data_IF_756114393758
#
_entry.id   IF_756114393758
#
_cell.length_a   1.000
_cell.length_b   1.000
_cell.length_c   1.000
_cell.angle_alpha   90.00
_cell.angle_beta   90.00
_cell.angle_gamma   90.00
#
_symmetry.space_group_name_H-M   'P 1'
#
loop_
_entity.id
_entity.type
_entity.pdbx_description
1 polymer ?
#
# COMPACT_ATOMS: atom_id res chain seq x y z
N UNK A 1 21.01 5.26 33.33
CA UNK A 1 19.57 6.45 32.83
C UNK A 1 20.10 7.24 31.90
N UNK A 2 19.61 7.04 30.43
CA UNK A 2 18.36 7.15 30.29
C UNK A 2 17.76 6.17 29.41
N UNK A 3 16.52 5.60 29.83
CA UNK A 3 15.73 4.69 29.24
C UNK A 3 15.68 5.54 27.50
N UNK A 4 16.27 5.41 26.37
CA UNK A 4 16.01 6.22 25.23
C UNK A 4 15.22 5.75 24.38
N UNK A 5 13.86 6.51 24.54
CA UNK A 5 11.91 6.09 23.95
C UNK A 5 12.23 6.92 22.87
N UNK A 6 11.52 6.54 22.22
CA UNK A 6 10.90 6.82 21.01
C UNK A 6 9.67 7.75 21.42
N UNK A 7 9.67 8.97 20.53
CA UNK A 7 8.19 9.45 20.39
C UNK A 7 6.95 9.80 20.92
N UNK A 8 6.74 7.45 21.12
CA UNK A 8 5.70 7.07 21.29
C UNK A 8 5.90 6.55 22.32
N UNK A 9 6.74 6.60 23.32
CA UNK A 9 7.09 5.68 24.18
C UNK A 9 7.28 4.13 24.47
N UNK A 10 7.96 3.87 23.09
CA UNK A 10 8.34 2.69 22.99
C UNK A 10 9.90 2.49 22.87
N UNK A 11 10.47 1.46 23.68
CA UNK A 11 11.89 1.55 24.30
C UNK A 11 12.62 0.97 23.39
N UNK A 12 13.99 1.85 22.90
CA UNK A 12 14.90 1.01 21.40
C UNK A 12 15.45 -0.07 21.71
N UNK A 13 15.87 -0.69 22.86
CA UNK A 13 16.09 -2.23 22.85
C UNK A 13 15.09 -2.97 22.67
N UNK A 14 13.98 -2.68 23.03
CA UNK A 14 12.30 -3.68 23.01
C UNK A 14 12.17 -3.72 21.60
N UNK A 15 12.38 -2.05 20.79
CA UNK A 15 12.07 -2.50 19.83
C UNK A 15 12.96 -3.03 18.75
N UNK A 16 14.14 -2.87 18.57
CA UNK A 16 15.13 -3.73 18.31
C UNK A 16 15.26 -4.85 18.40
N UNK A 17 14.90 -5.18 19.76
CA UNK A 17 15.01 -7.08 19.92
C UNK A 17 13.67 -7.42 19.07
N UNK A 18 12.32 -6.65 18.88
CA UNK A 18 11.29 -7.29 17.83
C UNK A 18 11.44 -7.23 16.44
N UNK A 19 11.94 -6.04 16.31
CA UNK A 19 12.51 -6.00 14.63
C UNK A 19 13.77 -7.53 14.14
N UNK A 20 14.47 -7.74 14.97
CA UNK A 20 15.83 -8.54 14.64
C UNK A 20 15.27 -9.49 13.95
N UNK A 21 14.41 -10.60 14.08
CA UNK A 21 14.06 -11.49 13.64
C UNK A 21 14.02 -11.33 11.89
N UNK A 22 13.38 -9.86 11.15
CA UNK A 22 13.78 -9.04 10.25
C UNK A 22 14.65 -8.21 9.93
N UNK A 23 15.75 -8.42 10.64
CA UNK A 23 16.92 -7.55 10.56
C UNK A 23 17.85 -7.70 8.61
N UNK A 24 17.63 -8.33 8.08
CA UNK A 24 17.81 -8.99 6.98
C UNK A 24 16.93 -7.93 5.76
N UNK A 25 15.70 -7.52 6.37
CA UNK A 25 15.13 -6.27 5.52
C UNK A 25 15.03 -4.92 6.26
N UNK A 26 16.07 -4.74 6.88
CA UNK A 26 16.41 -3.46 7.80
C UNK A 26 16.01 -2.27 6.71
N UNK A 27 16.62 -1.90 5.58
CA UNK A 27 16.08 -1.21 4.76
C UNK A 27 14.97 -0.90 4.09
N UNK A 28 13.86 -1.95 3.49
CA UNK A 28 12.51 -1.72 3.36
C UNK A 28 11.86 -1.65 4.80
N UNK A 29 12.34 -2.13 6.15
CA UNK A 29 11.39 -1.24 6.94
C UNK A 29 12.32 -0.15 7.49
N UNK A 30 13.13 0.27 7.03
CA UNK A 30 13.38 1.53 7.59
C UNK A 30 12.43 2.74 6.20
N UNK A 31 12.65 2.65 4.90
CA UNK A 31 11.66 3.34 4.27
C UNK A 31 10.36 3.15 4.14
N UNK A 32 9.66 2.04 5.07
CA UNK A 32 8.13 2.26 5.70
C UNK A 32 8.39 2.77 7.09
N UNK A 33 9.07 2.97 7.58
CA UNK A 33 8.77 4.10 8.49
C UNK A 33 9.67 5.10 8.43
N UNK A 34 9.84 5.47 7.22
CA UNK A 34 9.67 7.08 6.82
C UNK A 34 11.40 7.33 6.70
N UNK A 35 12.01 6.64 6.32
CA UNK A 35 13.51 7.17 6.54
C UNK A 35 13.46 7.44 5.39
N UNK A 36 14.40 8.45 4.83
CA UNK A 36 15.30 8.75 3.18
C UNK A 36 15.53 7.79 2.70
N UNK A 37 15.58 7.34 1.49
CA UNK A 37 16.34 6.48 0.80
C UNK A 37 17.94 6.81 0.65
N UNK A 38 18.31 7.90 0.64
CA UNK A 38 19.63 8.90 0.44
C UNK A 38 20.47 8.52 2.03
N UNK A 39 19.45 8.28 2.89
CA UNK A 39 19.63 7.72 4.20
C UNK A 39 20.52 6.79 4.39
N UNK A 40 19.33 5.87 3.90
CA UNK A 40 19.59 4.12 4.06
C UNK A 40 20.96 3.89 3.49
N UNK A 41 21.32 4.82 2.23
CA UNK A 41 22.48 4.48 1.19
C UNK A 41 23.65 4.74 1.98
N UNK A 42 23.83 5.84 2.63
CA UNK A 42 24.66 6.14 3.75
C UNK A 42 25.16 5.24 5.12
N UNK A 43 24.11 4.42 5.60
CA UNK A 43 23.96 3.90 6.95
C UNK A 43 24.88 2.55 5.83
N UNK A 44 24.21 2.30 4.89
CA UNK A 44 24.71 1.15 4.41
C UNK A 44 26.43 0.98 4.10
N UNK A 45 26.38 2.03 3.24
CA UNK A 45 27.85 2.73 2.73
C UNK A 45 29.06 2.64 4.15
N UNK A 46 28.52 2.15 5.08
CA UNK A 46 29.41 2.43 6.56
C UNK A 46 30.70 0.68 6.09
N UNK A 47 31.70 0.52 6.77
CA UNK A 47 32.53 -0.15 6.62
C UNK A 47 32.80 -1.93 6.66
N UNK A 48 33.72 -2.34 6.95
CA UNK A 48 32.64 -4.08 6.07
C UNK A 48 33.08 -5.02 6.78
N UNK A 49 32.90 -4.83 7.62
CA UNK A 49 32.43 -6.05 9.43
C UNK A 49 31.12 -5.67 9.97
N UNK A 50 30.18 -5.39 9.37
CA UNK A 50 28.77 -5.06 9.62
C UNK A 50 27.65 -6.41 9.20
N UNK A 51 26.77 -6.27 10.26
CA UNK A 51 25.87 -7.24 9.36
C UNK A 51 24.28 -6.84 9.52
N UNK A 52 23.35 -7.20 9.42
CA UNK A 52 21.90 -6.61 8.91
C UNK A 52 21.88 -6.25 10.35
N UNK A 53 21.85 -6.87 10.82
CA UNK A 53 21.61 -5.91 12.23
C UNK A 53 22.30 -4.70 13.00
N UNK A 54 23.09 -4.60 12.58
CA UNK A 54 24.66 -3.57 12.64
C UNK A 54 23.26 -2.41 12.03
N UNK A 55 22.97 -2.98 10.81
CA UNK A 55 22.17 -2.24 9.82
C UNK A 55 21.17 -1.23 10.34
N UNK A 56 20.47 -2.48 10.80
CA UNK A 56 18.97 -2.36 11.46
C UNK A 56 18.84 -1.18 12.99
N UNK A 57 20.26 -1.68 13.67
CA UNK A 57 20.35 -0.85 14.63
C UNK A 57 20.61 1.11 14.39
N UNK A 58 21.70 1.63 13.23
CA UNK A 58 21.92 2.32 12.61
C UNK A 58 20.88 2.76 12.27
N UNK A 59 19.72 2.10 11.87
CA UNK A 59 18.63 2.98 11.22
C UNK A 59 17.32 3.37 11.95
N UNK A 60 17.48 2.22 13.17
CA UNK A 60 16.50 2.87 14.16
C UNK A 60 16.89 4.31 15.02
N UNK A 61 18.38 3.70 15.26
CA UNK A 61 18.73 4.71 16.02
C UNK A 61 18.84 6.41 14.96
N UNK A 62 18.49 6.43 13.78
CA UNK A 62 18.93 7.35 12.91
C UNK A 62 17.13 8.16 13.34
N UNK A 63 15.83 7.15 12.87
CA UNK A 63 14.63 7.42 13.27
C UNK A 63 14.03 7.72 14.46
N UNK A 64 14.65 7.62 15.78
CA UNK A 64 14.83 8.14 16.88
C UNK A 64 14.85 9.16 17.30
N UNK A 65 16.37 9.59 16.14
CA UNK A 65 16.77 10.94 16.65
C UNK A 65 15.91 11.96 15.63
N UNK A 66 15.39 11.66 14.69
CA UNK A 66 14.35 12.74 13.73
C UNK A 66 13.16 13.26 14.58
N UNK A 67 13.31 14.98 14.51
CA UNK A 67 12.34 15.66 15.01
C UNK A 67 10.60 15.64 13.96
N UNK A 68 10.64 14.73 13.58
CA UNK A 68 9.51 14.66 12.59
C UNK A 68 8.31 14.14 13.53
N UNK A 69 7.14 14.66 12.91
CA UNK A 69 5.70 14.56 14.41
C UNK A 69 5.01 13.79 14.14
N UNK A 70 5.50 12.62 13.25
CA UNK A 70 5.14 11.72 13.46
C UNK A 70 5.58 10.40 14.38
N UNK A 71 4.95 9.93 15.73
CA UNK A 71 5.09 9.37 16.97
C UNK A 71 5.06 7.52 16.18
N UNK A 72 6.86 7.07 16.50
CA UNK A 72 6.67 5.66 16.07
C UNK A 72 6.13 4.90 17.18
N UNK A 73 4.59 4.47 16.60
CA UNK A 73 3.64 3.44 17.51
C UNK A 73 3.53 2.21 17.29
N UNK A 74 3.52 1.23 17.40
CA UNK A 74 3.63 -0.39 17.64
C UNK A 74 2.59 -0.42 16.26
N UNK A 75 1.28 0.31 16.06
CA UNK A 75 0.89 -0.20 15.03
C UNK A 75 1.08 0.42 13.84
N UNK A 76 2.37 1.66 13.43
CA UNK A 76 3.51 2.10 12.51
C UNK A 76 3.52 0.87 12.08
N UNK A 77 4.54 0.21 13.00
CA UNK A 77 5.73 -1.05 13.06
C UNK A 77 4.89 -1.94 12.41
N UNK A 78 3.90 -2.40 13.38
CA UNK A 78 2.73 -3.58 12.36
C UNK A 78 2.43 -3.38 10.74
N UNK A 79 1.82 -2.53 10.51
CA UNK A 79 1.42 -2.09 9.26
C UNK A 79 2.90 -1.85 8.13
N UNK A 80 4.10 -1.35 8.78
CA UNK A 80 5.38 -1.51 7.79
C UNK A 80 5.88 -2.88 7.77
N UNK A 81 5.98 -4.02 8.65
CA UNK A 81 5.72 -5.10 8.28
C UNK A 81 4.95 -6.29 7.81
N UNK A 82 3.76 -6.06 7.58
CA UNK A 82 2.88 -6.45 6.71
C UNK A 82 2.99 -5.94 5.44
N UNK A 83 3.59 -4.74 4.89
CA UNK A 83 3.48 -4.22 3.37
C UNK A 83 4.51 -5.25 2.56
N UNK A 84 3.20 -5.21 1.37
CA UNK A 84 4.22 -6.02 0.15
C UNK A 84 5.53 -5.16 0.48
N UNK A 85 6.37 -4.09 0.67
CA UNK A 85 7.64 -4.24 0.28
C UNK A 85 7.87 -5.08 1.61
N UNK A 86 7.94 -5.16 2.46
CA UNK A 86 8.55 -5.59 3.87
C UNK A 86 7.73 -7.35 4.10
N UNK A 87 6.82 -7.54 3.57
CA UNK A 87 6.14 -8.84 3.37
C UNK A 87 6.95 -9.97 4.95
N UNK A 88 6.78 -9.53 6.13
CA UNK A 88 6.79 -9.71 7.32
C UNK A 88 5.47 -10.39 8.26
N UNK A 89 4.62 -10.92 7.32
CA UNK A 89 3.20 -10.91 8.22
C UNK A 89 3.53 -11.65 9.28
N UNK A 90 4.15 -13.35 9.69
CA UNK A 90 4.13 -14.19 10.69
C UNK A 90 4.84 -13.10 11.85
N UNK A 91 5.81 -12.01 11.75
CA UNK A 91 6.36 -11.24 12.65
C UNK A 91 5.39 -10.15 12.89
N UNK A 92 4.73 -9.56 11.96
CA UNK A 92 3.91 -8.50 12.53
C UNK A 92 2.46 -8.92 12.97
N UNK A 93 2.14 -10.34 13.28
CA UNK A 93 1.48 -10.68 13.96
C UNK A 93 1.80 -11.18 15.24
N UNK A 94 3.29 -11.60 15.61
CA UNK A 94 3.41 -11.77 17.00
C UNK A 94 3.55 -10.35 17.28
N UNK A 95 4.43 -9.39 16.65
CA UNK A 95 4.43 -7.81 17.60
C UNK A 95 2.88 -7.10 18.24
N UNK A 96 2.45 -7.47 17.03
CA UNK A 96 0.77 -7.24 17.35
C UNK A 96 0.08 -7.96 18.27
N UNK A 97 0.81 -9.19 18.94
CA UNK A 97 -0.11 -9.73 19.96
C UNK A 97 0.63 -9.20 21.42
N UNK A 98 1.77 -9.13 21.08
CA UNK A 98 2.44 -8.52 22.16
C UNK A 98 2.84 -7.06 22.51
N UNK A 99 1.91 -6.12 21.98
CA UNK A 99 1.60 -4.23 21.77
C UNK A 99 0.87 -4.29 21.37
N UNK A 100 -0.14 -4.56 20.53
CA UNK A 100 -1.38 -3.81 20.08
C UNK A 100 -2.09 -5.27 19.43
N UNK A 101 -2.79 -6.12 20.23
CA UNK A 101 -3.93 -6.88 19.87
C UNK A 101 -5.03 -6.84 19.46
N UNK A 102 -5.50 -5.45 19.69
CA UNK A 102 -6.60 -4.40 18.99
C UNK A 102 -6.35 -5.11 17.23
N UNK A 103 -5.51 -4.60 16.89
CA UNK A 103 -5.20 -5.15 15.26
C UNK A 103 -5.29 -6.64 14.79
N UNK A 104 -5.38 -7.25 15.74
CA UNK A 104 -5.76 -8.71 15.52
C UNK A 104 -7.31 -9.40 15.14
N UNK A 105 -8.32 -8.09 16.40
CA UNK A 105 -9.31 -8.49 16.21
C UNK A 105 -10.29 -8.23 14.52
N UNK A 106 -10.26 -6.79 14.52
CA UNK A 106 -10.49 -6.26 13.38
C UNK A 106 -10.21 -7.66 11.73
N UNK A 107 -9.55 -8.26 12.23
CA UNK A 107 -9.08 -9.49 11.18
C UNK A 107 -9.89 -10.52 11.33
N UNK A 108 -10.62 -10.86 12.30
CA UNK A 108 -10.95 -12.06 12.40
C UNK A 108 -12.19 -13.02 11.60
N UNK A 109 -12.81 -11.86 11.05
CA UNK A 109 -13.60 -12.22 10.14
C UNK A 109 -14.17 -13.17 8.96
N UNK A 110 -12.76 -12.65 8.25
CA UNK A 110 -12.30 -13.44 6.93
C UNK A 110 -11.51 -14.58 6.73
N UNK A 111 -11.83 -15.34 8.26
CA UNK A 111 -10.42 -16.40 8.24
C UNK A 111 -11.25 -17.45 8.74
N UNK A 112 -12.47 -17.05 9.08
CA UNK A 112 -13.77 -18.43 9.18
C UNK A 112 -14.36 -18.51 7.92
N UNK A 113 -14.57 -18.00 7.36
CA UNK A 113 -14.98 -18.34 5.74
C UNK A 113 -13.68 -19.11 4.89
N UNK A 114 -12.93 -19.22 5.03
CA UNK A 114 -11.99 -20.37 4.60
C UNK A 114 -11.85 -21.87 5.12
N UNK A 115 -11.81 -21.89 5.83
CA UNK A 115 -12.16 -23.34 7.13
C UNK A 115 -13.72 -24.11 6.34
N UNK A 116 -14.48 -23.24 6.78
CA UNK A 116 -16.08 -23.83 6.04
C UNK A 116 -16.00 -24.19 4.71
N UNK A 117 -15.26 -23.34 3.97
CA UNK A 117 -15.35 -23.91 2.34
C UNK A 117 -14.38 -25.31 2.48
N UNK A 118 -13.16 -25.60 2.74
CA UNK A 118 -12.65 -27.09 2.84
C UNK A 118 -13.40 -27.91 3.52
N UNK A 119 -14.60 -27.93 4.52
CA UNK A 119 -15.01 -29.09 4.83
C UNK A 119 -16.52 -29.18 3.82
N UNK A 120 -16.62 -28.14 3.49
CA UNK A 120 -18.01 -28.22 2.26
C UNK A 120 -17.49 -28.90 1.06
N UNK A 121 -15.98 -28.98 0.58
CA UNK A 121 -15.37 -29.62 -0.49
C UNK A 121 -15.70 -31.29 -0.41
N UNK A 122 -15.24 -31.01 1.20
CA UNK A 122 -14.79 -32.69 0.86
C UNK A 122 -16.49 -33.76 1.13
N UNK A 123 -17.72 -33.08 1.75
CA UNK A 123 -19.12 -33.36 1.69
C UNK A 123 -19.79 -33.70 0.39
N UNK A 124 -19.23 -32.47 -0.97
CA UNK A 124 -19.50 -32.59 -2.21
C UNK A 124 -19.31 -33.63 -3.19
N UNK A 125 -17.84 -34.66 -2.86
CA UNK A 125 -17.33 -35.38 -3.71
C UNK A 125 -17.56 -36.83 -3.73
N UNK A 126 -17.88 -37.28 -2.83
CA UNK A 126 -18.59 -38.81 -2.73
C UNK A 126 -18.05 -39.67 -2.36
N UNK A 127 -16.36 -39.50 -2.78
CA UNK A 127 -15.36 -40.62 -2.86
C UNK A 127 -15.34 -41.14 -1.22
N UNK A 128 -16.16 -42.68 -1.26
CA UNK A 128 -15.79 -43.50 -0.36
C UNK A 128 -14.01 -44.17 -0.49
N UNK A 129 -13.31 -43.79 -0.04
CA UNK A 129 -11.80 -44.60 -0.05
C UNK A 129 -11.39 -45.31 0.69
N UNK A 130 -12.80 -46.46 0.94
CA UNK A 130 -12.53 -48.04 1.95
C UNK A 130 -12.47 -48.91 0.71
N UNK A 131 -12.38 -48.73 -0.41
CA UNK A 131 -12.45 -49.96 -1.49
C UNK A 131 -11.33 -49.89 -2.48
N UNK A 132 -10.57 -48.99 -2.44
CA UNK A 132 -9.50 -48.64 -3.35
C UNK A 132 -8.29 -49.45 -2.57
N UNK A 133 -7.14 -50.47 -3.59
CA UNK A 133 -6.21 -50.98 -3.32
C UNK A 133 -4.90 -49.90 -3.14
N UNK A 134 -3.70 -49.55 -3.14
CA UNK A 134 -3.07 -48.62 -2.30
C UNK A 134 -2.69 -48.37 -4.02
N UNK A 135 -2.23 -49.32 -4.88
CA UNK A 135 -1.70 -48.63 -6.11
C UNK A 135 -2.28 -48.28 -7.03
N UNK A 136 -3.93 -48.60 -6.78
CA UNK A 136 -5.20 -47.34 -8.14
C UNK A 136 -5.34 -46.21 -7.15
N UNK A 137 -4.61 -45.95 -5.88
CA UNK A 137 -5.06 -44.67 -5.25
C UNK A 137 -3.90 -43.61 -6.04
N UNK A 138 -2.51 -44.57 -6.29
CA UNK A 138 -1.14 -43.33 -6.85
C UNK A 138 -1.76 -43.04 -8.46
N UNK A 139 -2.34 -44.31 -9.27
CA UNK A 139 -3.02 -43.41 -10.35
C UNK A 139 -4.11 -42.52 -10.35
N UNK A 140 -4.91 -42.61 -9.95
CA UNK A 140 -5.93 -41.97 -9.67
C UNK A 140 -5.77 -40.33 -9.21
N UNK A 141 -4.41 -40.62 -8.37
CA UNK A 141 -4.29 -39.18 -7.50
C UNK A 141 -3.93 -38.13 -8.70
N UNK A 142 -2.63 -39.44 -9.29
CA UNK A 142 -1.36 -38.70 -10.65
C UNK A 142 -3.02 -38.17 -11.63
N UNK A 143 -3.57 -38.66 -11.70
CA UNK A 143 -4.78 -38.49 -13.10
C UNK A 143 -5.09 -37.29 -12.43
N UNK A 144 -5.85 -37.20 -11.53
CA UNK A 144 -6.93 -35.99 -11.07
C UNK A 144 -5.89 -34.87 -10.76
N UNK A 145 -4.41 -34.91 -10.05
CA UNK A 145 -3.68 -33.99 -10.02
C UNK A 145 -3.51 -32.93 -11.19
N UNK A 146 -3.18 -33.57 -12.52
CA UNK A 146 -2.78 -33.33 -14.23
C UNK A 146 -4.33 -32.55 -14.17
N UNK A 147 -5.56 -33.35 -14.00
CA UNK A 147 -6.52 -32.63 -14.66
C UNK A 147 -7.19 -31.86 -13.68
N UNK A 148 -6.50 -31.40 -12.33
CA UNK A 148 -6.67 -30.45 -11.40
C UNK A 148 -6.50 -29.06 -12.03
N UNK A 149 -4.89 -29.21 -12.74
CA UNK A 149 -4.56 -27.90 -12.97
C UNK A 149 -4.78 -27.16 -14.47
N UNK A 150 -5.96 -27.94 -15.03
CA UNK A 150 -6.79 -27.98 -16.38
C UNK A 150 -7.73 -27.67 -16.20
N UNK A 151 -8.41 -27.69 -14.86
CA UNK A 151 -9.67 -27.47 -14.40
C UNK A 151 -9.77 -26.50 -13.50
N UNK A 152 -8.61 -25.98 -12.65
CA UNK A 152 -8.74 -24.58 -11.89
C UNK A 152 -9.70 -23.80 -12.97
N UNK A 153 -10.46 -23.44 -12.90
CA UNK A 153 -11.16 -21.99 -12.89
C UNK A 153 -10.05 -21.17 -12.69
N UNK A 154 -9.21 -20.41 -13.30
CA UNK A 154 -8.18 -19.04 -13.10
C UNK A 154 -8.86 -18.90 -12.17
N UNK A 155 -8.51 -18.95 -10.65
CA UNK A 155 -9.43 -18.49 -9.16
C UNK A 155 -9.11 -17.09 -9.76
N UNK A 156 -10.10 -16.08 -10.32
CA UNK A 156 -10.01 -14.82 -10.29
C UNK A 156 -10.19 -14.87 -8.92
N UNK A 157 -9.27 -13.97 -8.30
CA UNK A 157 -9.65 -13.35 -6.59
C UNK A 157 -10.61 -13.25 -6.56
N UNK A 158 -12.02 -12.96 -6.42
CA UNK A 158 -13.14 -12.25 -5.90
C UNK A 158 -12.49 -11.80 -4.88
N UNK A 159 -11.63 -10.54 -5.07
CA UNK A 159 -11.60 -8.92 -4.91
C UNK A 159 -13.12 -8.92 -5.11
N UNK A 160 -13.39 -8.08 -3.84
CA UNK A 160 -15.14 -7.20 -4.44
C UNK A 160 -14.63 -5.95 -5.20
N UNK A 161 -14.31 -6.25 -6.24
CA UNK A 161 -13.86 -5.20 -7.32
C UNK A 161 -12.90 -4.25 -7.01
N UNK A 162 -12.11 -4.57 -5.55
CA UNK A 162 -11.07 -3.97 -4.76
C UNK A 162 -9.45 -3.75 -5.28
N UNK A 163 -9.01 -3.42 -5.82
CA UNK A 163 -7.60 -3.19 -6.84
C UNK A 163 -6.90 -2.25 -6.11
N UNK A 164 -5.47 -2.60 -5.65
CA UNK A 164 -4.75 -0.86 -5.73
C UNK A 164 -4.59 0.18 -6.78
N UNK A 165 -4.35 1.19 -5.98
CA UNK A 165 -4.41 2.39 -6.65
C UNK A 165 -2.91 2.41 -6.38
N UNK A 166 -1.59 2.33 -7.65
CA UNK A 166 -0.49 2.04 -7.08
C UNK A 166 -0.20 3.94 -7.57
N UNK A 167 0.93 4.49 -6.52
CA UNK A 167 1.66 5.42 -6.70
C UNK A 167 2.86 5.72 -7.43
N UNK A 168 3.31 6.34 -8.53
CA UNK A 168 4.66 6.57 -8.92
C UNK A 168 4.79 7.85 -9.54
N UNK A 169 6.46 8.27 -9.18
CA UNK A 169 7.08 9.85 -9.27
C UNK A 169 7.85 10.08 -10.36
N UNK A 170 7.92 10.78 -11.38
CA UNK A 170 8.73 11.23 -12.29
C UNK A 170 9.66 12.31 -11.80
N UNK A 171 10.90 11.93 -11.51
CA UNK A 171 11.89 12.73 -11.12
C UNK A 171 11.88 14.11 -12.29
N UNK A 172 12.52 14.18 -13.49
CA UNK A 172 12.80 15.08 -14.32
C UNK A 172 11.78 15.92 -14.66
N UNK A 173 10.77 15.55 -14.71
CA UNK A 173 9.14 16.32 -14.90
C UNK A 173 8.21 16.86 -14.11
N UNK A 174 8.64 16.29 -12.53
CA UNK A 174 8.07 16.42 -10.78
C UNK A 174 6.10 16.02 -11.64
N UNK A 175 6.17 14.67 -11.89
CA UNK A 175 4.59 14.50 -11.90
C UNK A 175 4.52 13.28 -11.15
N UNK A 176 3.03 13.14 -10.55
CA UNK A 176 2.99 12.41 -9.60
C UNK A 176 2.04 11.52 -10.94
N UNK A 177 1.64 10.12 -11.12
CA UNK A 177 1.00 9.03 -11.98
C UNK A 177 0.52 8.26 -11.03
N UNK A 178 -1.04 7.79 -11.17
CA UNK A 178 -1.60 7.07 -10.36
C UNK A 178 -2.39 5.86 -11.25
N UNK A 179 -2.31 4.72 -10.83
CA UNK A 179 -2.85 3.69 -12.01
C UNK A 179 -3.49 2.45 -11.18
N UNK A 180 -4.53 1.53 -11.47
CA UNK A 180 -4.79 0.30 -11.08
C UNK A 180 -4.07 -0.98 -12.11
N UNK A 181 -3.46 -0.64 -13.44
CA UNK A 181 -3.23 -1.25 -14.08
C UNK A 181 -1.42 -0.93 -14.12
N UNK A 182 -0.83 -2.06 -13.67
CA UNK A 182 0.43 -1.97 -13.11
C UNK A 182 1.36 -1.98 -14.77
N UNK A 183 0.70 -2.56 -15.61
CA UNK A 183 1.18 -2.46 -17.10
C UNK A 183 1.56 -1.12 -18.04
N UNK A 184 0.78 -0.03 -17.13
CA UNK A 184 1.03 0.43 -17.92
C UNK A 184 3.28 1.37 -17.16
N UNK A 185 3.16 1.41 -16.63
CA UNK A 185 4.48 2.01 -15.63
C UNK A 185 5.07 0.31 -15.70
N UNK A 186 4.86 -0.67 -15.87
CA UNK A 186 5.48 -1.91 -15.89
C UNK A 186 5.95 -2.04 -14.63
N UNK A 187 6.43 -1.84 -13.51
CA UNK A 187 6.78 -2.05 -12.21
C UNK A 187 6.11 -1.58 -10.77
N UNK A 188 5.84 -2.63 -10.04
CA UNK A 188 5.48 -2.94 -8.40
C UNK A 188 6.72 -2.76 -7.56
N UNK A 189 7.93 -2.52 -7.86
CA UNK A 189 8.91 -2.86 -6.89
C UNK A 189 9.60 -1.66 -6.56
N UNK A 190 9.29 -1.06 -5.24
CA UNK A 190 9.81 0.60 -4.68
C UNK A 190 11.09 0.84 -5.11
N UNK A 191 11.14 2.12 -5.50
CA UNK A 191 12.33 2.57 -5.98
C UNK A 191 12.58 2.18 -7.43
N UNK A 192 12.01 1.06 -8.13
CA UNK A 192 12.38 0.45 -9.49
C UNK A 192 12.14 1.93 -10.24
N UNK A 193 12.62 1.73 -11.67
CA UNK A 193 12.47 2.73 -12.88
C UNK A 193 11.61 2.22 -13.39
N UNK A 194 10.17 2.32 -14.01
CA UNK A 194 10.08 1.79 -15.57
C UNK A 194 9.56 2.48 -16.53
N UNK A 195 8.47 2.67 -17.28
CA UNK A 195 8.23 2.98 -18.57
C UNK A 195 7.79 4.43 -18.23
N UNK A 196 8.29 5.13 -19.09
CA UNK A 196 8.19 6.54 -19.27
C UNK A 196 9.08 7.59 -18.02
N UNK A 197 10.12 6.47 -17.39
CA UNK A 197 10.99 7.38 -16.26
C UNK A 197 10.47 7.52 -14.83
N UNK A 198 9.04 6.63 -14.56
CA UNK A 198 8.48 6.44 -13.53
C UNK A 198 9.16 5.83 -12.85
N UNK A 199 9.45 6.39 -11.17
CA UNK A 199 9.85 5.77 -9.84
C UNK A 199 8.16 5.11 -9.42
N UNK A 200 8.20 3.76 -8.73
CA UNK A 200 7.24 3.54 -8.49
C UNK A 200 7.63 3.96 -6.29
N UNK A 201 6.29 4.47 -6.31
CA UNK A 201 6.29 4.89 -4.91
C UNK A 201 5.30 4.27 -3.79
N UNK A 202 5.15 3.08 -3.91
CA UNK A 202 3.96 1.69 -3.06
C UNK A 202 2.65 2.04 -4.05
N UNK A 203 1.56 1.39 -3.52
CA UNK A 203 0.28 1.59 -2.96
C UNK A 203 0.02 3.17 -1.70
N UNK A 204 -1.02 3.72 -2.82
CA UNK A 204 -1.74 5.30 -2.50
C UNK A 204 -2.81 4.04 -1.30
N UNK A 205 -3.91 3.54 -2.42
CA UNK A 205 -5.11 3.20 -1.32
C UNK A 205 -5.68 2.16 -2.24
N UNK A 206 -6.89 1.77 -1.63
CA UNK A 206 -7.71 0.78 -2.44
C UNK A 206 -9.07 1.53 -3.06
N UNK A 207 -9.22 1.02 -4.32
CA UNK A 207 -10.28 1.72 -5.25
C UNK A 207 -10.68 0.40 -5.88
N UNK A 208 -12.32 0.75 -5.85
CA UNK A 208 -13.24 -0.47 -7.01
C UNK A 208 -12.87 -0.14 -8.89
N UNK A 209 -12.39 -1.36 -9.27
CA UNK A 209 -12.14 -1.43 -10.49
C UNK A 209 -13.59 -1.59 -11.26
N UNK A 210 -14.70 -1.47 -10.97
CA UNK A 210 -16.26 -1.43 -11.61
C UNK A 210 -17.05 -0.31 -10.73
N UNK A 211 -17.96 -0.10 -10.90
CA UNK A 211 -19.08 0.35 -10.51
C UNK A 211 -19.84 0.22 -9.55
N UNK A 212 -19.91 0.09 -7.99
CA UNK A 212 -20.73 -0.31 -6.71
C UNK A 212 -21.63 0.77 -6.54
N UNK A 213 -22.39 0.20 -5.75
CA UNK A 213 -23.53 0.87 -5.33
C UNK A 213 -23.42 2.36 -4.98
N UNK A 214 -23.82 3.78 -5.04
CA UNK A 214 -22.91 4.80 -4.61
C UNK A 214 -21.69 5.21 -4.99
N UNK A 215 -21.14 4.53 -5.72
CA UNK A 215 -19.99 5.01 -6.13
C UNK A 215 -19.68 5.69 -7.18
N UNK A 216 -18.61 6.69 -7.48
CA UNK A 216 -18.58 7.62 -8.55
C UNK A 216 -17.14 7.48 -9.05
N UNK A 217 -16.94 7.57 -10.61
CA UNK A 217 -15.68 7.68 -11.18
C UNK A 217 -14.95 8.33 -10.93
N UNK A 218 -13.58 7.81 -10.31
CA UNK A 218 -12.16 8.49 -9.99
C UNK A 218 -11.57 8.98 -12.27
N UNK A 219 -11.48 9.88 -12.35
CA UNK A 219 -11.16 10.03 -13.76
C UNK A 219 -9.56 10.41 -13.53
N UNK A 220 -9.24 10.26 -14.60
CA UNK A 220 -7.60 10.53 -14.72
C UNK A 220 -7.85 11.32 -16.49
N UNK A 221 -6.89 12.59 -16.35
CA UNK A 221 -6.71 13.49 -17.08
C UNK A 221 -5.19 13.77 -17.40
N UNK A 222 -4.58 14.30 -18.53
CA UNK A 222 -3.56 14.45 -19.07
C UNK A 222 -3.19 15.64 -19.18
N UNK A 223 -2.73 16.86 -18.48
CA UNK A 223 -2.56 18.37 -18.94
C UNK A 223 -1.49 18.38 -20.14
N UNK A 224 -1.00 18.17 -21.21
CA UNK A 224 0.24 18.36 -21.98
C UNK A 224 0.66 19.74 -21.45
N UNK A 225 0.02 21.17 -21.84
CA UNK A 225 0.85 21.98 -20.99
C UNK A 225 1.47 22.23 -20.36
N UNK A 226 1.28 21.48 -18.53
CA UNK A 226 1.94 21.76 -17.56
C UNK A 226 2.62 20.50 -17.47
N UNK A 227 2.30 18.79 -18.22
CA UNK A 227 3.58 18.02 -18.01
C UNK A 227 2.55 17.38 -16.91
N UNK A 228 1.21 17.53 -16.36
CA UNK A 228 1.04 17.32 -14.99
C UNK A 228 -0.72 16.18 -15.44
N UNK A 229 -0.35 15.22 -14.29
CA UNK A 229 -1.61 14.03 -14.38
C UNK A 229 -2.73 14.45 -13.05
N UNK A 230 -3.83 14.99 -13.29
CA UNK A 230 -5.17 15.25 -12.39
C UNK A 230 -6.13 13.94 -12.48
N UNK A 231 -6.69 13.91 -11.17
CA UNK A 231 -7.35 12.87 -10.67
C UNK A 231 -8.54 13.62 -10.01
N UNK A 232 -10.01 13.20 -10.52
CA UNK A 232 -11.19 14.13 -9.89
C UNK A 232 -12.50 13.05 -10.35
N UNK A 233 -13.78 12.99 -9.22
CA UNK A 233 -14.29 12.80 -9.25
C UNK A 233 -15.53 13.61 -10.14
N UNK A 234 -15.37 14.88 -10.19
CA UNK A 234 -16.14 16.05 -10.51
C UNK A 234 -16.01 16.12 -12.36
N UNK A 235 -16.26 15.44 -13.31
CA UNK A 235 -15.63 15.71 -14.95
C UNK A 235 -15.85 17.24 -15.26
N UNK A 236 -16.71 17.91 -14.10
CA UNK A 236 -16.30 19.31 -14.78
C UNK A 236 -14.89 20.12 -14.66
N UNK A 237 -14.36 19.66 -13.82
CA UNK A 237 -12.96 19.93 -13.28
C UNK A 237 -12.16 19.72 -14.37
N UNK A 238 -12.11 19.35 -15.43
CA UNK A 238 -11.24 18.63 -16.66
C UNK A 238 -10.76 20.13 -17.34
N UNK A 239 -9.25 20.11 -17.57
CA UNK A 239 -8.65 21.02 -17.75
C UNK A 239 -8.73 22.27 -16.80
N UNK A 240 -9.01 22.59 -16.09
CA UNK A 240 -8.77 23.37 -14.62
C UNK A 240 -7.51 23.02 -13.71
N UNK A 241 -7.17 23.88 -13.10
CA UNK A 241 -6.59 23.17 -11.33
C UNK A 241 -7.67 23.97 -10.35
N UNK A 242 -8.64 24.27 -10.61
CA UNK A 242 -9.22 25.21 -9.62
C UNK A 242 -11.01 23.74 -9.28
N UNK A 243 -11.13 23.40 -8.15
CA UNK A 243 -12.27 23.32 -7.78
C UNK A 243 -13.78 23.75 -8.25
N UNK A 244 -13.60 23.29 -9.50
CA UNK A 244 -15.29 23.43 -9.63
C UNK A 244 -15.43 24.10 -11.00
N UNK A 245 -14.63 24.38 -11.60
CA UNK A 245 -13.92 25.04 -13.11
C UNK A 245 -14.13 24.36 -14.33
N UNK A 246 -15.07 24.41 -15.60
CA UNK A 246 -14.72 23.85 -17.16
C UNK A 246 -13.25 24.04 -17.91
N UNK A 247 -12.74 22.87 -17.92
CA UNK A 247 -11.54 23.08 -19.21
C UNK A 247 -11.45 22.38 -20.00
N UNK A 248 -10.93 22.00 -20.75
CA UNK A 248 -10.86 21.32 -22.26
C UNK A 248 -10.07 20.70 -22.57
N UNK A 249 -9.44 19.18 -21.89
CA UNK A 249 -8.33 18.88 -22.17
C UNK A 249 -8.12 16.96 -21.76
N UNK A 250 -7.84 16.33 -22.98
CA UNK A 250 -7.11 15.10 -22.48
C UNK A 250 -7.66 13.88 -21.39
N UNK A 251 -8.54 13.93 -21.44
CA UNK A 251 -9.53 12.10 -20.72
C UNK A 251 -8.54 11.14 -21.18
N UNK A 252 -7.73 10.62 -19.91
CA UNK A 252 -7.33 9.30 -20.00
C UNK A 252 -8.73 8.28 -19.59
N UNK A 253 -9.49 8.42 -19.05
CA UNK A 253 -10.29 7.34 -18.47
C UNK A 253 -11.08 7.51 -17.14
N UNK A 254 -11.58 6.61 -16.81
CA UNK A 254 -11.96 5.89 -15.52
C UNK A 254 -10.58 5.27 -15.05
N UNK A 255 -10.03 5.33 -13.90
CA UNK A 255 -9.25 4.72 -12.95
C UNK A 255 -9.33 3.49 -12.24
N UNK A 256 -10.42 4.25 -11.52
CA UNK A 256 -11.47 3.24 -10.50
C UNK A 256 -12.58 3.95 -10.21
N UNK A 257 -13.13 3.60 -9.12
CA UNK A 257 -14.44 4.50 -8.56
C UNK A 257 -14.08 4.30 -6.98
N UNK A 258 -14.94 5.31 -6.40
CA UNK A 258 -14.74 5.49 -4.80
C UNK A 258 -15.84 6.53 -4.30
N UNK A 259 -15.87 6.15 -3.11
CA UNK A 259 -17.72 7.11 -2.94
C UNK A 259 -17.50 8.72 -2.57
N UNK A 260 -18.18 9.43 -3.14
CA UNK A 260 -18.31 10.84 -2.89
C UNK A 260 -18.41 11.20 -1.58
N UNK A 261 -19.04 10.42 -0.64
CA UNK A 261 -19.16 10.71 0.79
C UNK A 261 -18.75 9.75 1.57
N UNK A 262 -18.37 10.09 3.15
CA UNK A 262 -17.64 9.35 3.59
C UNK A 262 -18.52 7.71 3.73
N UNK A 263 -18.28 6.53 3.69
CA UNK A 263 -18.82 5.21 4.43
C UNK A 263 -18.26 4.53 5.49
N UNK A 264 -18.54 3.29 6.21
CA UNK A 264 -18.06 2.57 7.21
C UNK A 264 -16.83 2.27 6.26
N UNK A 265 -15.52 1.85 6.77
CA UNK A 265 -14.40 1.51 6.70
C UNK A 265 -13.69 2.48 6.11
N UNK A 266 -14.03 3.51 5.39
CA UNK A 266 -13.23 4.58 4.03
C UNK A 266 -12.42 5.62 4.72
N UNK A 267 -11.33 5.70 3.93
CA UNK A 267 -10.48 6.81 4.50
C UNK A 267 -10.90 8.25 3.53
N UNK A 268 -10.64 9.33 3.72
CA UNK A 268 -10.79 10.43 2.56
C UNK A 268 -9.18 10.38 1.78
N UNK A 269 -9.44 10.18 0.43
CA UNK A 269 -8.55 10.93 -0.42
C UNK A 269 -8.39 12.25 -0.78
N UNK A 270 -7.17 12.78 -0.12
CA UNK A 270 -6.39 13.92 -0.24
C UNK A 270 -6.01 14.38 -1.75
N UNK A 271 -6.49 15.54 -2.03
CA UNK A 271 -5.87 16.43 -2.59
C UNK A 271 -5.36 17.38 -2.67
N UNK A 272 -4.15 17.73 -3.56
CA UNK A 272 -2.96 19.50 -3.12
C UNK A 272 -2.31 19.86 -4.29
N UNK A 273 -2.14 20.84 -4.39
CA UNK A 273 -1.64 21.41 -5.41
C UNK A 273 -0.13 21.90 -5.32
N UNK A 274 0.73 21.84 -5.91
CA UNK A 274 2.04 22.45 -5.89
C UNK A 274 2.36 23.39 -7.10
N UNK A 275 2.09 25.07 -7.24
CA UNK A 275 2.37 25.51 -8.04
C UNK A 275 3.95 26.00 -8.90
N UNK A 276 4.85 25.67 -8.15
CA UNK A 276 5.99 25.41 -7.89
C UNK A 276 6.68 24.65 -9.21
N UNK A 277 6.16 23.64 -9.29
CA UNK A 277 6.37 22.12 -9.59
C UNK A 277 5.36 21.37 -10.85
N UNK A 278 4.57 22.37 -10.35
CA UNK A 278 3.13 22.28 -11.35
C UNK A 278 2.49 20.67 -11.50
N UNK A 279 2.58 20.48 -10.11
CA UNK A 279 1.75 18.78 -9.75
C UNK A 279 0.90 18.64 -9.15
N UNK A 280 -0.13 18.26 -9.43
CA UNK A 280 -0.80 17.31 -8.22
C UNK A 280 -0.59 16.00 -7.31
N UNK A 281 -0.70 16.50 -6.06
CA UNK A 281 -0.34 15.06 -5.02
C UNK A 281 -1.69 14.68 -4.18
N UNK A 282 -1.91 13.03 -4.27
CA UNK A 282 -2.89 12.51 -3.97
C UNK A 282 -2.52 11.30 -2.74
N UNK A 283 -3.31 11.71 -2.05
CA UNK A 283 -2.81 11.07 -0.70
C UNK A 283 -4.09 10.74 0.62
N UNK A 284 -4.01 9.66 1.58
CA UNK A 284 -4.88 9.10 2.13
C UNK A 284 -4.45 9.90 3.25
N UNK A 285 -3.21 10.11 3.81
CA UNK A 285 -2.01 10.44 4.27
C UNK A 285 -1.84 11.99 4.75
N UNK A 286 -3.23 12.47 5.03
CA UNK A 286 -2.59 14.05 5.56
C UNK A 286 -0.93 14.61 6.08
N UNK A 287 -0.61 13.59 6.84
CA UNK A 287 0.88 13.93 7.08
C UNK A 287 1.75 13.94 6.12
N UNK A 288 1.86 12.98 5.18
CA UNK A 288 2.59 13.41 3.78
C UNK A 288 3.10 14.93 3.84
N UNK A 289 2.03 15.81 3.67
CA UNK A 289 1.95 16.89 3.78
C UNK A 289 1.95 18.09 4.54
N UNK A 290 1.35 17.78 5.85
CA UNK A 290 1.52 18.40 6.89
C UNK A 290 0.25 19.44 7.41
N UNK A 291 -0.85 19.24 6.24
CA UNK A 291 -1.86 19.94 6.29
C UNK A 291 -3.38 18.96 5.47
N UNK A 292 -4.59 18.98 6.32
CA UNK A 292 -5.91 18.71 5.52
C UNK A 292 -6.67 19.92 5.47
N UNK A 293 -5.88 21.09 5.66
CA UNK A 293 -6.96 22.14 5.35
C UNK A 293 -7.02 22.93 4.40
N UNK A 294 -8.49 22.94 3.69
CA UNK A 294 -7.99 23.68 2.17
C UNK A 294 -7.78 24.97 2.12
N UNK A 295 -6.61 25.54 1.26
CA UNK A 295 -6.00 26.48 0.82
C UNK A 295 -4.95 26.49 2.23
N UNK A 296 -4.42 25.66 3.03
CA UNK A 296 -3.35 25.88 4.00
C UNK A 296 -2.15 25.15 2.86
N UNK A 297 -1.08 25.62 3.81
CA UNK A 297 0.15 25.06 2.77
C UNK A 297 0.80 24.00 3.48
N UNK A 298 1.58 22.77 3.09
CA UNK A 298 2.43 21.77 3.75
C UNK A 298 3.36 21.23 2.77
N UNK A 299 4.65 21.58 2.97
CA UNK A 299 6.18 20.94 2.38
C UNK A 299 5.97 21.45 0.97
N UNK A 300 5.46 22.91 0.50
CA UNK A 300 5.14 23.56 -0.57
C UNK A 300 3.55 23.33 -1.69
N UNK A 301 2.70 22.09 -1.03
CA UNK A 301 1.69 21.82 -1.72
C UNK A 301 0.56 22.62 -1.09
N UNK A 302 -0.40 23.25 -1.63
CA UNK A 302 -1.61 23.77 -0.91
C UNK A 302 -2.71 22.41 -1.25
N UNK A 303 -3.71 22.32 0.28
CA UNK A 303 -4.51 21.78 0.10
C UNK A 303 -5.75 22.09 -0.34
N UNK A 304 -6.43 20.78 -1.51
CA UNK A 304 -7.50 21.38 -2.42
C UNK A 304 -8.98 20.26 -1.80
N UNK A 305 -8.26 20.30 -0.20
CA UNK A 305 -9.37 18.96 -0.02
C UNK A 305 -9.71 17.40 -0.29
N UNK A 306 -11.07 17.09 -0.02
CA UNK A 306 -10.56 15.64 -0.34
C UNK A 306 -11.67 15.70 -1.65
N UNK A 307 -11.05 14.69 -2.40
CA UNK A 307 -11.47 14.29 -3.48
C UNK A 307 -12.73 13.35 -3.59
N UNK A 308 -12.39 12.35 -2.68
CA UNK A 308 -13.41 11.12 -2.75
C UNK A 308 -12.86 10.27 -1.11
N UNK A 309 -13.80 9.39 -0.73
CA UNK A 309 -13.54 8.23 -0.07
C UNK A 309 -13.01 6.55 -0.28
N UNK A 310 -11.91 6.61 0.13
CA UNK A 310 -11.32 5.13 -0.81
C UNK A 310 -11.21 4.11 0.77
N UNK A 311 -11.03 2.72 0.37
CA UNK A 311 -10.72 2.03 1.15
C UNK A 311 -9.22 2.03 1.36
N UNK A 312 -8.19 2.38 3.13
CA UNK A 312 -7.12 2.31 3.54
C UNK A 312 -6.03 1.36 2.89
#
# INVERSE_FOLDING_TARGET
SNSLVFNGGIEFRRLYKDLYPAATKWKKIGIELGCPPEQLDLIERKPSNRDDSDYLRDMLHYRQRRTEPSELTWEVIYRALLSSIVGESKLAKRIAQDHCPYLLESRGADLHIGQEAADNVFAMTGVNIKVLSASLVGAVVALASVLFVLLIPYSTHTTNGIVPLHRYWKLEKTDHFYTINDNEIGTIEYGQIGKHGYVYEGIQCQIYEEEVEHSVPLYRYWKSANSDHFYTTNPKEIGTVTPGEIGNHGSEGIVGYCFPTEKEGTVPLYRYWNPKIVDHFYTTNGIEIGTVTPGETGKGYISEGVVCYVDP
#
